data_IF_583783126909
#
_entry.id   IF_583783126909
#
_cell.length_a   1.000
_cell.length_b   1.000
_cell.length_c   1.000
_cell.angle_alpha   90.00
_cell.angle_beta   90.00
_cell.angle_gamma   90.00
#
_symmetry.space_group_name_H-M   'P 1'
#
loop_
_entity.id
_entity.type
_entity.pdbx_description
1 polymer ?
#
# COMPACT_ATOMS: atom_id res chain seq x y z
N UNK A 1 3.41 -2.02 -1.84
CA UNK A 1 3.53 -1.57 0.36
C UNK A 1 4.13 -0.53 0.30
N UNK A 2 3.44 0.58 1.05
CA UNK A 2 4.27 1.56 1.10
C UNK A 2 2.87 2.72 0.89
N UNK A 3 1.78 2.64 1.00
CA UNK A 3 0.53 3.69 0.51
C UNK A 3 0.24 3.65 1.88
N UNK A 4 -0.28 5.23 1.58
CA UNK A 4 -0.71 5.75 2.99
C UNK A 4 -2.50 5.74 2.94
N UNK A 5 -3.43 5.41 4.32
CA UNK A 5 -4.79 5.49 3.59
C UNK A 5 -5.31 6.25 2.96
N UNK A 6 -4.13 7.66 2.18
CA UNK A 6 -5.13 8.63 1.84
C UNK A 6 -5.00 8.17 0.37
N UNK A 7 -4.15 7.35 0.11
CA UNK A 7 -3.55 7.19 -1.21
C UNK A 7 -4.22 5.95 -2.01
N UNK A 8 -4.06 5.04 -0.75
CA UNK A 8 -5.60 4.23 -1.52
C UNK A 8 -6.91 4.41 -1.36
N UNK A 9 -7.01 5.37 -0.82
CA UNK A 9 -8.62 6.68 -1.26
C UNK A 9 -8.51 6.88 -2.62
N UNK A 10 -7.39 7.62 -3.00
CA UNK A 10 -7.36 7.98 -3.99
C UNK A 10 -7.13 7.00 -5.23
N UNK A 11 -6.93 5.71 -5.06
CA UNK A 11 -6.24 4.55 -5.99
C UNK A 11 -8.37 4.16 -6.22
N UNK A 12 -8.77 4.00 -5.28
CA UNK A 12 -9.97 3.88 -5.03
C UNK A 12 -11.09 4.62 -6.19
N UNK A 13 -10.59 6.09 -5.79
CA UNK A 13 -11.58 7.16 -6.52
C UNK A 13 -11.24 7.22 -7.64
N UNK A 14 -9.96 7.18 -8.35
CA UNK A 14 -9.55 7.21 -9.59
C UNK A 14 -10.28 5.77 -10.64
N UNK A 15 -9.93 4.92 -9.77
CA UNK A 15 -10.51 3.55 -10.48
C UNK A 15 -12.54 3.25 -10.24
N UNK A 16 -12.73 4.33 -9.47
CA UNK A 16 -13.98 4.44 -9.91
C UNK A 16 -14.84 5.70 -10.72
N UNK A 17 -13.86 6.46 -11.60
CA UNK A 17 -13.95 7.07 -12.31
C UNK A 17 -13.79 6.88 -13.68
N UNK A 18 -12.66 6.17 -13.68
CA UNK A 18 -12.07 4.84 -15.23
C UNK A 18 -12.99 3.89 -15.65
N UNK A 19 -13.75 3.73 -14.41
CA UNK A 19 -15.20 2.26 -14.37
C UNK A 19 -16.61 3.54 -14.91
N UNK A 20 -16.60 4.23 -14.27
CA UNK A 20 -17.71 5.62 -14.76
C UNK A 20 -17.38 5.42 -16.39
N UNK A 21 -16.25 6.16 -16.74
CA UNK A 21 -16.23 6.76 -17.82
C UNK A 21 -16.28 5.83 -18.90
N UNK A 22 -16.15 4.53 -18.73
CA UNK A 22 -16.83 3.46 -19.50
C UNK A 22 -17.71 2.40 -19.85
N UNK A 23 -19.15 3.44 -19.19
CA UNK A 23 -20.38 3.12 -18.59
C UNK A 23 -20.22 1.34 -17.78
N UNK A 24 -19.34 1.30 -17.33
CA UNK A 24 -19.28 -0.61 -16.38
C UNK A 24 -19.06 -0.38 -14.96
N UNK A 25 -19.29 -1.21 -14.30
CA UNK A 25 -18.95 -1.44 -12.79
C UNK A 25 -17.64 -1.34 -12.31
N UNK A 26 -17.19 -1.17 -11.43
CA UNK A 26 -15.62 -1.05 -11.05
C UNK A 26 -14.96 -2.52 -11.00
N UNK A 27 -13.98 -2.96 -11.26
CA UNK A 27 -13.33 -3.98 -11.31
C UNK A 27 -12.24 -4.24 -10.57
N UNK A 28 -11.76 -5.31 -9.97
CA UNK A 28 -10.20 -5.14 -9.64
C UNK A 28 -9.23 -4.99 -10.11
N UNK A 29 -9.51 -4.78 -11.58
CA UNK A 29 -8.52 -4.28 -13.20
C UNK A 29 -8.17 -2.67 -12.83
N UNK A 30 -9.28 -2.20 -12.33
CA UNK A 30 -8.71 -0.82 -12.30
C UNK A 30 -8.17 -0.26 -11.17
N UNK A 31 -8.07 -1.12 -10.16
CA UNK A 31 -7.60 -0.96 -9.13
C UNK A 31 -5.95 -1.36 -9.05
N UNK A 32 -5.58 -2.25 -9.96
CA UNK A 32 -4.62 -2.97 -10.13
C UNK A 32 -3.95 -1.38 -10.75
N UNK A 33 -4.03 -1.03 -12.26
CA UNK A 33 -3.82 -0.15 -13.21
C UNK A 33 -3.62 1.37 -12.47
N UNK A 34 -4.55 1.29 -11.55
CA UNK A 34 -4.11 3.51 -10.60
C UNK A 34 -3.24 2.71 -9.34
N UNK A 35 -3.23 1.63 -9.14
CA UNK A 35 -2.05 1.49 -8.32
C UNK A 35 -0.49 1.58 -8.76
N UNK A 36 -0.73 0.47 -9.81
CA UNK A 36 0.86 0.58 -10.71
C UNK A 36 1.42 2.21 -11.05
N UNK A 37 0.26 2.69 -11.25
CA UNK A 37 0.70 4.00 -12.09
C UNK A 37 0.55 5.15 -10.71
N UNK A 38 0.64 5.07 -9.21
CA UNK A 38 0.93 5.57 -8.44
C UNK A 38 1.99 5.33 -7.73
N UNK A 39 3.19 5.97 -7.36
CA UNK A 39 4.31 5.86 -6.56
C UNK A 39 4.07 6.38 -5.34
N UNK A 40 4.19 5.60 -4.41
CA UNK A 40 3.66 6.30 -3.19
C UNK A 40 4.87 7.16 -2.23
N UNK A 41 3.95 8.45 -1.46
CA UNK A 41 4.74 9.05 -1.08
C UNK A 41 5.78 8.76 -0.14
N UNK A 42 5.79 7.56 0.63
CA UNK A 42 6.85 7.21 1.43
C UNK A 42 7.84 6.42 0.61
N UNK A 43 7.53 6.23 -0.51
CA UNK A 43 9.01 6.35 -1.57
C UNK A 43 9.90 7.46 -1.86
N UNK A 44 8.70 8.33 -2.58
CA UNK A 44 9.45 9.83 -3.02
C UNK A 44 9.98 10.95 -1.86
N UNK A 45 9.43 10.42 -0.62
CA UNK A 45 9.66 10.83 0.33
C UNK A 45 10.17 10.39 1.48
N UNK A 46 10.96 9.16 1.36
CA UNK A 46 11.41 8.45 2.68
C UNK A 46 12.08 9.30 3.72
N UNK A 47 13.48 10.02 3.39
CA UNK A 47 14.14 10.78 4.24
C UNK A 47 13.56 11.49 4.93
N UNK A 48 12.36 12.34 5.03
CA UNK A 48 11.22 13.67 5.26
C UNK A 48 10.64 13.20 5.91
N UNK A 49 9.54 11.72 5.92
CA UNK A 49 9.04 11.12 6.18
C UNK A 49 9.75 10.01 7.47
N UNK A 50 10.67 9.49 7.39
CA UNK A 50 11.77 9.06 8.30
C UNK A 50 12.19 10.07 9.39
N UNK A 51 12.26 11.03 9.23
CA UNK A 51 12.37 12.26 10.28
C UNK A 51 11.61 12.55 11.17
N UNK A 52 10.12 12.94 10.52
CA UNK A 52 9.38 13.42 10.95
C UNK A 52 9.14 12.32 12.60
N UNK A 53 8.41 11.04 11.17
CA UNK A 53 8.25 9.59 12.54
C UNK A 53 9.68 9.82 13.87
N UNK A 54 11.06 10.32 13.61
CA UNK A 54 11.71 10.50 14.93
C UNK A 54 11.12 11.09 15.57
N UNK A 55 10.80 12.46 15.15
CA UNK A 55 10.41 13.63 15.73
C UNK A 55 9.50 13.16 16.56
N UNK A 56 8.41 12.61 16.02
CA UNK A 56 7.06 12.42 16.82
C UNK A 56 7.09 11.20 17.52
N UNK A 57 8.27 10.57 17.77
CA UNK A 57 8.17 9.53 18.79
C UNK A 57 8.93 10.08 20.22
N UNK A 58 9.58 11.43 20.14
CA UNK A 58 9.84 12.35 21.56
C UNK A 58 8.50 13.38 21.94
N UNK A 59 7.88 13.68 20.79
CA UNK A 59 7.06 14.59 20.83
C UNK A 59 5.48 14.27 20.90
N UNK A 60 5.16 13.50 20.37
CA UNK A 60 3.73 12.99 20.18
C UNK A 60 3.05 11.44 20.82
N UNK A 61 1.98 12.04 21.06
CA UNK A 61 1.35 10.51 21.89
C UNK A 61 0.84 9.70 20.78
N UNK A 62 0.84 8.37 20.37
CA UNK A 62 1.15 7.24 19.91
C UNK A 62 -0.77 7.44 19.73
N UNK A 63 -1.58 7.13 18.69
CA UNK A 63 -2.70 7.60 18.67
C UNK A 63 -3.26 5.63 18.69
N UNK A 64 -2.77 4.70 18.81
CA UNK A 64 -3.23 3.16 19.24
C UNK A 64 -1.80 2.46 19.75
N UNK A 65 -2.01 1.60 20.28
CA UNK A 65 -0.84 0.64 20.14
C UNK A 65 0.21 -0.10 19.19
N UNK A 66 1.30 -0.25 19.21
CA UNK A 66 2.53 -0.61 17.93
C UNK A 66 1.66 -1.77 17.46
N UNK A 67 1.75 -1.57 15.88
CA UNK A 67 1.26 -3.14 15.24
C UNK A 67 2.01 -4.20 15.24
N UNK A 68 1.36 -5.15 16.09
CA UNK A 68 2.33 -6.77 16.20
C UNK A 68 3.20 -6.96 14.83
N UNK A 69 4.46 -7.13 14.86
CA UNK A 69 4.98 -7.24 13.89
C UNK A 69 4.57 -8.55 12.83
N UNK A 70 4.50 -8.27 11.76
CA UNK A 70 3.87 -9.48 10.79
C UNK A 70 4.83 -10.22 10.92
N UNK A 71 4.23 -11.70 10.95
CA UNK A 71 4.87 -12.78 10.28
C UNK A 71 5.85 -12.12 8.94
N UNK A 72 6.94 -12.77 8.77
CA UNK A 72 7.60 -12.88 7.29
C UNK A 72 6.86 -14.08 6.89
N UNK A 73 5.80 -13.87 5.63
CA UNK A 73 5.43 -14.65 5.04
C UNK A 73 6.41 -15.55 3.96
N UNK A 74 6.84 -16.70 4.09
CA UNK A 74 7.42 -17.08 3.10
C UNK A 74 7.15 -16.92 1.92
N UNK A 75 8.47 -16.50 1.18
CA UNK A 75 8.92 -16.08 -0.20
C UNK A 75 8.19 -17.42 -1.05
N UNK A 76 7.17 -16.88 -2.04
CA UNK A 76 6.34 -18.10 -2.54
C UNK A 76 7.08 -18.92 -3.82
N UNK A 77 8.88 -18.13 -3.88
CA UNK A 77 9.52 -19.06 -4.41
C UNK A 77 10.10 -20.17 -3.96
N UNK A 78 9.45 -20.95 -2.66
CA UNK A 78 9.90 -22.08 -1.85
C UNK A 78 8.43 -22.93 -2.42
N UNK A 79 7.38 -22.46 -2.80
CA UNK A 79 6.48 -23.31 -3.27
C UNK A 79 6.51 -24.56 -4.32
N UNK A 80 7.00 -23.83 -5.54
CA UNK A 80 6.99 -24.61 -6.84
C UNK A 80 8.38 -25.47 -7.02
N UNK A 81 9.17 -25.61 -5.73
CA UNK A 81 9.73 -27.37 -5.56
C UNK A 81 9.41 -28.00 -4.68
N UNK A 82 8.24 -28.24 -4.76
CA UNK A 82 7.48 -29.50 -3.74
C UNK A 82 6.60 -30.26 -4.09
N UNK A 83 6.12 -29.66 -5.64
CA UNK A 83 4.89 -30.71 -6.50
C UNK A 83 5.70 -31.49 -7.83
N UNK A 84 7.28 -31.42 -7.44
CA UNK A 84 8.01 -32.65 -8.57
C UNK A 84 8.65 -34.00 -8.00
N UNK A 85 7.85 -34.47 -6.88
CA UNK A 85 8.45 -35.46 -5.67
C UNK A 85 7.85 -36.32 -5.98
#
# INVERSE_FOLDING_TARGET
EGFSGAEIEQVIIDGLYDAFENDRELSSEDLFVNIENTIPLSQTMETKITALRQWARKHARPASDPPEPQPLLPSQNGLRQMELG
#
